data_IF_138821119000
#
_entry.id   IF_138821119000
#
_cell.length_a   1.000
_cell.length_b   1.000
_cell.length_c   1.000
_cell.angle_alpha   90.00
_cell.angle_beta   90.00
_cell.angle_gamma   90.00
#
_symmetry.space_group_name_H-M   'P 1'
#
loop_
_entity.id
_entity.type
_entity.pdbx_description
1 polymer ?
#
# COMPACT_ATOMS: atom_id res chain seq x y z
N UNK A 1 -19.24 22.19 1.28
CA UNK A 1 -18.05 22.09 2.03
C UNK A 1 -17.00 21.50 1.05
N UNK A 2 -15.78 22.29 1.13
CA UNK A 2 -14.77 21.67 -0.36
C UNK A 2 -14.05 20.45 0.96
N UNK A 3 -14.64 19.50 0.54
CA UNK A 3 -13.44 18.34 0.89
C UNK A 3 -12.36 18.60 0.84
N UNK A 4 -11.56 18.44 1.10
CA UNK A 4 -9.48 18.16 0.72
C UNK A 4 -9.91 16.70 0.16
N UNK A 5 -9.69 16.83 -1.37
CA UNK A 5 -9.85 15.78 -2.67
C UNK A 5 -8.30 14.54 -1.87
N UNK A 6 -7.72 15.75 -1.63
CA UNK A 6 -6.49 14.71 -0.79
C UNK A 6 -7.05 13.59 0.42
N UNK A 7 -7.48 14.42 1.11
CA UNK A 7 -7.83 13.76 2.62
C UNK A 7 -9.10 12.82 1.92
N UNK A 8 -10.12 12.70 1.07
CA UNK A 8 -10.75 11.58 0.51
C UNK A 8 -10.12 10.85 -0.43
N UNK A 9 -9.13 11.44 -1.02
CA UNK A 9 -8.34 9.91 -1.57
C UNK A 9 -7.84 8.81 -0.51
N UNK A 10 -6.93 9.80 0.27
CA UNK A 10 -6.39 9.06 1.73
C UNK A 10 -7.40 8.28 2.36
N UNK A 11 -8.04 8.55 2.99
CA UNK A 11 -9.38 7.90 3.96
C UNK A 11 -9.72 6.89 2.91
N UNK A 12 -10.15 6.81 1.20
CA UNK A 12 -10.27 5.90 0.77
C UNK A 12 -9.58 4.74 0.90
N UNK A 13 -8.50 4.97 -0.01
CA UNK A 13 -7.23 4.45 0.33
C UNK A 13 -6.83 3.09 1.53
N UNK A 14 -7.43 4.04 2.51
CA UNK A 14 -6.75 2.93 3.79
C UNK A 14 -8.11 2.32 4.15
N UNK A 15 -9.26 2.62 3.62
CA UNK A 15 -10.11 1.79 4.11
C UNK A 15 -10.17 0.26 3.47
N UNK A 16 -9.69 0.09 1.59
CA UNK A 16 -9.59 -0.46 0.92
C UNK A 16 -8.16 -1.33 1.15
N UNK A 17 -7.04 -0.75 1.59
CA UNK A 17 -5.92 -1.51 2.05
C UNK A 17 -6.44 -2.29 3.50
N UNK A 18 -7.05 -1.68 4.27
CA UNK A 18 -7.58 -2.36 5.89
C UNK A 18 -8.35 -3.60 5.34
N UNK A 19 -9.26 -3.46 4.33
CA UNK A 19 -10.20 -4.23 3.73
C UNK A 19 -9.69 -5.47 3.39
N UNK A 20 -8.58 -5.09 2.59
CA UNK A 20 -7.93 -6.72 2.55
C UNK A 20 -6.84 -6.98 3.58
N UNK A 21 -5.92 -6.05 3.94
CA UNK A 21 -5.04 -6.68 5.12
C UNK A 21 -5.74 -7.27 6.46
N UNK A 22 -6.75 -6.62 6.84
CA UNK A 22 -7.70 -7.51 8.48
C UNK A 22 -7.59 -9.11 8.21
N UNK A 23 -8.49 -9.08 7.43
CA UNK A 23 -8.87 -10.69 6.95
C UNK A 23 -7.64 -11.57 7.22
N UNK A 24 -6.57 -11.46 6.22
CA UNK A 24 -5.50 -11.71 6.45
C UNK A 24 -4.39 -11.99 7.13
N UNK A 25 -4.29 -10.77 7.80
CA UNK A 25 -3.82 -10.42 9.50
C UNK A 25 -4.60 -11.73 10.49
N UNK A 26 -5.63 -11.83 10.51
CA UNK A 26 -6.34 -12.81 11.65
C UNK A 26 -6.25 -14.15 11.33
N UNK A 27 -6.46 -13.76 10.04
CA UNK A 27 -5.95 -15.54 9.55
C UNK A 27 -4.58 -16.20 9.62
N UNK A 28 -3.59 -15.22 9.70
CA UNK A 28 -2.18 -15.61 9.91
C UNK A 28 -1.86 -15.89 11.45
N UNK A 29 -2.44 -14.95 12.09
CA UNK A 29 -2.03 -14.75 13.78
C UNK A 29 -3.69 -14.16 14.66
N UNK A 30 -3.50 -15.07 15.98
CA UNK A 30 -4.74 -14.42 16.74
C UNK A 30 -4.37 -12.60 17.38
N UNK A 31 -3.35 -12.20 17.30
CA UNK A 31 -3.12 -10.96 17.31
C UNK A 31 -2.89 -10.26 15.92
N UNK A 32 -3.33 -8.60 15.37
CA UNK A 32 -3.04 -8.08 14.95
C UNK A 32 -3.29 -6.36 15.41
N UNK A 33 -2.49 -5.47 15.11
CA UNK A 33 -2.23 -4.18 15.52
C UNK A 33 -2.52 -3.18 13.76
N UNK A 34 -3.68 -2.17 14.18
CA UNK A 34 -3.72 -1.48 13.14
C UNK A 34 -2.84 0.32 14.02
N UNK A 35 -2.19 0.85 13.12
CA UNK A 35 -1.66 1.78 14.04
C UNK A 35 -2.26 3.02 12.34
N UNK A 36 -2.67 3.97 13.10
CA UNK A 36 -3.40 5.20 12.00
C UNK A 36 -2.80 6.70 12.57
N UNK A 37 -1.84 7.22 11.82
CA UNK A 37 -0.83 8.36 12.44
C UNK A 37 -1.04 9.70 11.79
N UNK A 38 -1.17 10.84 11.99
CA UNK A 38 -1.66 12.08 11.38
C UNK A 38 -2.62 12.30 10.75
N UNK A 39 -2.98 11.08 10.51
CA UNK A 39 -4.61 11.48 9.60
C UNK A 39 -5.63 12.30 10.27
N UNK A 40 -6.82 12.53 9.49
CA UNK A 40 -7.89 13.41 9.93
C UNK A 40 -8.71 12.49 10.57
N UNK A 41 -9.58 13.24 11.52
CA UNK A 41 -10.78 12.56 12.35
C UNK A 41 -11.56 11.60 11.44
N UNK A 42 -11.66 12.14 10.59
CA UNK A 42 -12.64 11.01 9.14
C UNK A 42 -12.55 9.77 8.87
N UNK A 43 -10.61 9.69 8.74
CA UNK A 43 -9.81 8.22 8.22
C UNK A 43 -9.56 7.50 9.52
N UNK A 44 -9.87 7.77 10.93
CA UNK A 44 -9.83 7.12 11.71
C UNK A 44 -11.02 6.71 12.19
N UNK A 45 -12.29 7.37 11.95
CA UNK A 45 -13.69 7.10 12.00
C UNK A 45 -14.16 5.82 10.79
N UNK A 46 -13.81 6.38 9.89
CA UNK A 46 -13.88 5.32 8.94
C UNK A 46 -13.34 3.80 9.20
N UNK A 47 -11.90 3.72 9.28
CA UNK A 47 -11.29 2.17 9.65
C UNK A 47 -11.58 1.25 11.14
N UNK A 48 -12.37 2.42 12.04
CA UNK A 48 -13.08 1.54 13.40
C UNK A 48 -14.33 1.46 12.91
N UNK A 49 -14.85 2.11 11.69
CA UNK A 49 -16.49 1.68 11.28
C UNK A 49 -15.83 0.44 10.09
N UNK A 50 -14.53 0.06 9.99
CA UNK A 50 -14.67 -0.97 8.80
C UNK A 50 -14.45 -2.25 10.30
N UNK A 51 -13.33 -1.89 10.98
CA UNK A 51 -13.17 -2.46 11.90
C UNK A 51 -14.25 -3.46 13.12
N UNK A 52 -15.20 -2.69 13.25
CA UNK A 52 -16.29 -2.89 13.43
C UNK A 52 -17.31 -3.55 12.85
N UNK A 53 -17.29 -4.04 11.72
CA UNK A 53 -17.84 -4.65 10.09
C UNK A 53 -17.25 -5.74 10.12
N UNK A 54 -16.19 -6.38 10.65
CA UNK A 54 -15.29 -7.17 11.00
C UNK A 54 -15.58 -8.27 12.03
N UNK A 55 -16.92 -7.63 13.21
CA UNK A 55 -16.83 -8.22 14.02
C UNK A 55 -16.50 -9.86 14.42
N UNK A 56 -17.75 -10.76 13.41
CA UNK A 56 -17.69 -12.08 13.13
C UNK A 56 -16.17 -12.48 12.94
N UNK A 57 -15.11 -11.67 12.33
CA UNK A 57 -14.13 -12.59 12.18
C UNK A 57 -12.70 -12.09 12.59
N UNK A 58 -13.07 -11.20 14.59
CA UNK A 58 -12.31 -10.96 15.52
C UNK A 58 -12.87 -11.36 16.60
N UNK A 59 -13.58 -12.58 16.53
CA UNK A 59 -14.06 -13.72 17.88
C UNK A 59 -13.09 -14.53 18.14
N UNK A 60 -12.54 -14.40 19.00
CA UNK A 60 -11.10 -15.42 19.73
C UNK A 60 -9.99 -14.91 19.24
N UNK A 61 -9.98 -13.65 18.91
CA UNK A 61 -8.77 -12.83 18.22
C UNK A 61 -8.49 -11.65 19.35
N UNK A 62 -7.60 -11.03 19.35
CA UNK A 62 -7.28 -9.59 20.02
C UNK A 62 -6.55 -9.03 18.51
N UNK A 63 -7.40 -7.18 18.67
CA UNK A 63 -7.22 -6.50 17.14
C UNK A 63 -7.01 -5.14 18.60
N UNK A 64 -6.09 -4.56 18.18
CA UNK A 64 -5.75 -3.34 18.66
C UNK A 64 -5.45 -1.90 17.93
N UNK A 65 -6.53 -1.47 17.59
CA UNK A 65 -6.00 -0.07 16.87
C UNK A 65 -5.51 1.20 18.08
N UNK A 66 -4.64 1.92 17.11
CA UNK A 66 -4.18 2.77 17.67
C UNK A 66 -4.58 4.23 16.75
N UNK A 67 -4.64 5.37 17.25
CA UNK A 67 -5.12 6.62 16.74
C UNK A 67 -3.91 7.21 17.67
N UNK A 68 -3.08 8.32 16.29
CA UNK A 68 -1.91 9.13 16.60
C UNK A 68 -2.81 10.20 16.06
N UNK A 69 -3.85 11.16 16.76
CA UNK A 69 -3.91 13.10 16.09
C UNK A 69 -3.99 13.88 17.33
N UNK A 70 -3.38 14.70 16.78
CA UNK A 70 -3.70 16.26 16.95
C UNK A 70 -5.05 16.74 16.89
N UNK A 71 -5.92 16.27 17.65
CA UNK A 71 -7.58 16.26 17.91
C UNK A 71 -8.20 16.37 19.19
N UNK A 72 -8.53 17.74 20.00
CA UNK A 72 -9.84 17.41 21.10
C UNK A 72 -11.01 16.75 20.77
N UNK A 73 -11.60 17.01 19.73
CA UNK A 73 -12.52 16.63 19.02
C UNK A 73 -12.60 14.87 18.75
N UNK A 74 -11.39 14.54 18.81
CA UNK A 74 -11.26 12.90 18.17
C UNK A 74 -12.07 11.66 19.69
N UNK A 75 -12.16 11.83 20.70
CA UNK A 75 -12.87 11.14 21.73
C UNK A 75 -14.26 11.13 21.87
N UNK A 76 -15.00 12.12 21.16
CA UNK A 76 -15.96 12.36 21.30
C UNK A 76 -16.80 11.55 20.14
N UNK A 77 -16.51 12.23 19.28
CA UNK A 77 -16.32 11.60 18.00
C UNK A 77 -16.10 9.54 17.43
N UNK A 78 -15.19 9.66 18.14
CA UNK A 78 -14.90 7.95 17.88
C UNK A 78 -15.84 7.14 19.58
N UNK A 79 -15.75 7.69 20.21
CA UNK A 79 -16.56 6.92 21.50
C UNK A 79 -17.92 5.96 20.90
N UNK A 80 -18.37 7.02 20.13
CA UNK A 80 -20.11 6.11 19.68
C UNK A 80 -19.70 4.71 19.05
N UNK A 81 -18.60 5.17 18.05
CA UNK A 81 -18.39 3.68 17.25
C UNK A 81 -17.49 2.82 18.32
N UNK A 82 -16.90 3.30 19.17
CA UNK A 82 -15.89 2.12 20.01
C UNK A 82 -16.90 1.40 20.54
N UNK A 83 -17.63 1.86 21.09
CA UNK A 83 -18.99 1.40 21.99
C UNK A 83 -19.42 0.59 21.26
N UNK A 84 -19.76 0.15 20.50
CA UNK A 84 -20.08 -0.69 19.54
C UNK A 84 -18.86 -1.78 18.99
N UNK A 85 -17.89 -1.79 19.26
CA UNK A 85 -16.91 -2.54 18.90
C UNK A 85 -17.32 -3.70 19.53
N UNK A 86 -16.53 -4.96 19.34
CA UNK A 86 -16.40 -6.65 19.91
C UNK A 86 -15.26 -6.04 21.07
N UNK A 87 -15.86 -6.71 22.27
CA UNK A 87 -14.79 -6.94 23.18
C UNK A 87 -13.26 -7.45 23.13
N UNK A 88 -12.87 -8.21 21.90
CA UNK A 88 -11.43 -8.54 20.95
C UNK A 88 -10.74 -6.97 20.85
N UNK A 89 -11.71 -5.77 20.51
CA UNK A 89 -11.12 -4.68 19.72
C UNK A 89 -10.74 -3.88 21.15
N UNK A 90 -9.21 -3.51 20.60
CA UNK A 90 -8.86 -2.17 22.32
C UNK A 90 -8.43 -1.50 20.80
N UNK A 91 -9.20 -0.03 21.08
CA UNK A 91 -8.59 0.94 20.43
C UNK A 91 -8.23 1.82 21.63
N UNK A 92 -6.61 2.80 21.27
CA UNK A 92 -5.87 3.46 22.01
C UNK A 92 -6.04 4.83 21.08
N UNK A 93 -6.45 6.01 21.45
CA UNK A 93 -6.04 6.90 21.54
C UNK A 93 -4.73 7.94 22.27
N UNK A 94 -4.36 7.90 21.48
CA UNK A 94 -3.37 8.93 21.65
C UNK A 94 -2.91 10.17 20.92
N UNK A 95 -2.88 11.08 22.27
CA UNK A 95 -2.36 13.13 21.69
C UNK A 95 -1.14 13.02 20.88
N UNK A 96 -1.33 13.52 19.89
CA UNK A 96 0.02 14.19 19.55
C UNK A 96 0.18 13.58 18.09
N UNK A 97 1.29 14.15 17.99
CA UNK A 97 2.00 14.20 16.26
C UNK A 97 2.41 12.78 15.76
N UNK A 98 2.67 11.79 14.45
CA UNK A 98 3.09 10.77 14.01
C UNK A 98 3.99 10.23 14.17
N UNK A 99 5.22 11.10 14.45
CA UNK A 99 6.57 10.95 15.10
C UNK A 99 6.51 9.95 16.60
N UNK A 100 5.62 10.00 17.27
CA UNK A 100 5.66 8.98 18.38
C UNK A 100 4.80 7.68 17.84
N UNK A 101 4.56 7.33 16.53
CA UNK A 101 3.99 5.80 16.48
C UNK A 101 5.03 4.88 17.16
N UNK A 102 6.51 5.18 17.16
CA UNK A 102 7.63 4.28 17.86
C UNK A 102 7.12 3.61 19.44
N UNK A 103 6.84 4.70 20.04
CA UNK A 103 6.49 4.93 21.17
C UNK A 103 4.99 4.02 21.44
N UNK A 104 3.80 4.30 20.67
CA UNK A 104 2.64 3.63 20.91
C UNK A 104 2.99 2.28 20.24
N UNK A 105 3.40 2.09 19.14
CA UNK A 105 3.83 0.55 19.06
C UNK A 105 4.11 -0.54 19.89
N UNK A 106 5.16 0.36 20.58
CA UNK A 106 6.11 -0.41 21.43
C UNK A 106 4.94 -0.81 22.69
N UNK A 107 4.59 0.29 23.10
CA UNK A 107 3.39 0.27 24.45
C UNK A 107 2.19 -0.93 23.84
N UNK A 108 2.06 -0.98 22.74
CA UNK A 108 0.69 -1.85 22.30
C UNK A 108 1.15 -3.26 22.23
N UNK A 109 2.59 -3.54 22.56
CA UNK A 109 2.95 -4.83 22.34
C UNK A 109 3.08 -5.52 21.06
N UNK A 110 3.10 -4.47 19.43
CA UNK A 110 2.72 -4.69 18.34
C UNK A 110 3.95 -6.05 18.08
N UNK A 111 4.87 -5.66 18.63
CA UNK A 111 6.21 -6.63 17.84
C UNK A 111 5.68 -8.63 18.35
N UNK A 112 6.13 -9.02 16.64
CA UNK A 112 5.75 -10.50 16.80
C UNK A 112 4.24 -10.87 15.91
N UNK A 113 3.31 -9.63 15.95
CA UNK A 113 2.46 -9.76 15.46
C UNK A 113 2.20 -9.39 13.95
N UNK A 114 1.43 -9.26 13.17
CA UNK A 114 0.48 -8.37 12.21
C UNK A 114 0.96 -7.05 12.46
N UNK A 115 1.69 -6.57 11.46
CA UNK A 115 1.61 -4.81 12.55
C UNK A 115 1.31 -4.16 10.86
N UNK A 116 -0.01 -3.34 10.73
CA UNK A 116 -0.07 -1.86 9.77
C UNK A 116 -0.17 -0.75 10.23
N UNK A 117 0.25 -0.05 9.42
CA UNK A 117 1.21 1.21 9.64
C UNK A 117 0.32 2.36 8.54
N UNK A 118 -0.84 2.76 8.92
CA UNK A 118 -0.81 4.03 7.70
C UNK A 118 -0.69 5.57 8.42
N UNK A 119 0.36 5.91 7.79
CA UNK A 119 1.19 7.63 8.35
C UNK A 119 0.84 8.58 7.12
N UNK A 120 0.38 9.71 8.14
CA UNK A 120 0.84 11.10 7.09
C UNK A 120 1.48 11.88 8.13
N UNK A 121 2.78 12.39 7.06
CA UNK A 121 3.71 13.17 7.51
C UNK A 121 3.87 14.27 7.06
N UNK A 122 3.63 15.51 7.98
CA UNK A 122 3.51 16.84 7.77
C UNK A 122 4.95 17.43 7.61
N UNK A 123 6.01 16.40 7.71
CA UNK A 123 7.77 16.45 7.59
C UNK A 123 8.60 15.97 7.04
N UNK A 124 9.55 15.65 7.19
CA UNK A 124 11.00 14.75 6.96
C UNK A 124 10.45 13.23 7.81
N UNK A 125 10.38 12.21 6.37
CA UNK A 125 10.47 10.65 7.20
C UNK A 125 11.91 10.64 7.97
N UNK A 126 11.35 9.93 9.08
CA UNK A 126 12.85 9.64 9.97
C UNK A 126 13.13 8.38 10.01
N UNK A 127 14.52 7.55 10.42
CA UNK A 127 14.81 6.20 10.77
C UNK A 127 13.84 5.26 11.77
N UNK A 128 13.65 6.30 12.98
CA UNK A 128 13.13 5.60 14.01
C UNK A 128 11.59 5.08 13.54
N UNK A 129 10.70 5.47 13.08
CA UNK A 129 9.21 5.61 12.51
C UNK A 129 9.75 4.63 11.28
N UNK A 130 10.02 4.55 10.80
CA UNK A 130 10.10 3.58 9.72
C UNK A 130 10.80 2.24 10.24
N UNK A 131 11.76 2.00 11.60
CA UNK A 131 11.99 0.42 12.45
C UNK A 131 10.82 0.33 12.80
N UNK A 132 9.96 1.53 13.56
CA UNK A 132 8.94 0.94 14.31
C UNK A 132 7.91 0.68 13.13
N UNK A 133 7.28 0.90 11.88
CA UNK A 133 6.64 0.11 11.71
C UNK A 133 7.08 -1.21 11.06
N UNK A 134 8.45 -1.47 11.02
CA UNK A 134 8.75 -2.63 10.51
C UNK A 134 9.12 -3.78 11.33
N UNK A 135 9.50 -3.43 12.84
CA UNK A 135 9.14 -4.42 13.77
C UNK A 135 8.32 -5.36 13.93
N UNK A 136 7.36 -5.39 13.24
CA UNK A 136 6.54 -6.26 13.20
C UNK A 136 6.50 -7.77 12.45
N UNK A 137 5.66 -9.30 12.56
CA UNK A 137 6.53 -9.98 12.18
C UNK A 137 5.46 -9.58 10.68
N UNK A 138 4.60 -9.60 10.21
CA UNK A 138 4.65 -8.90 9.06
C UNK A 138 4.35 -7.12 8.95
N UNK A 139 5.13 -6.45 9.19
CA UNK A 139 5.51 -5.16 9.02
C UNK A 139 5.27 -4.54 8.22
N UNK A 140 4.13 -3.93 7.80
CA UNK A 140 3.66 -3.46 6.22
C UNK A 140 3.19 -1.46 6.89
N UNK A 141 3.90 -0.70 6.11
CA UNK A 141 3.35 1.08 6.14
C UNK A 141 3.09 1.32 4.72
N UNK A 142 2.34 2.23 4.89
CA UNK A 142 1.42 2.83 3.79
C UNK A 142 1.40 4.35 4.24
N UNK A 143 2.20 4.89 3.80
CA UNK A 143 3.13 6.69 3.91
C UNK A 143 2.74 7.19 2.85
N UNK A 144 1.74 8.49 3.71
CA UNK A 144 2.09 9.47 2.62
C UNK A 144 3.18 10.95 3.24
N UNK A 145 3.52 11.34 2.10
CA UNK A 145 4.57 12.20 2.43
C UNK A 145 4.81 13.24 0.92
N UNK A 146 5.61 14.26 1.16
CA UNK A 146 5.92 15.49 -0.02
C UNK A 146 6.60 14.67 -0.78
N UNK A 147 7.74 14.09 -0.99
CA UNK A 147 8.65 13.30 -1.54
C UNK A 147 8.73 11.90 -1.73
N UNK A 148 9.50 11.28 -2.29
CA UNK A 148 9.95 10.39 -2.47
C UNK A 148 10.06 9.54 -1.24
N UNK A 149 10.17 8.60 -0.58
CA UNK A 149 10.50 7.39 0.72
C UNK A 149 11.17 6.23 0.27
N UNK A 150 11.76 6.39 -1.09
CA UNK A 150 11.73 4.91 -1.19
C UNK A 150 13.34 4.11 -0.43
N UNK A 151 14.59 5.08 -0.90
CA UNK A 151 15.53 4.83 0.00
C UNK A 151 15.75 4.71 1.51
N UNK A 152 14.56 5.55 2.07
CA UNK A 152 14.67 5.25 3.52
C UNK A 152 13.79 4.37 3.61
N UNK A 153 12.72 3.19 2.88
CA UNK A 153 12.30 2.62 3.29
C UNK A 153 12.97 1.08 3.38
N UNK A 154 13.57 1.36 2.20
CA UNK A 154 14.52 0.26 1.88
C UNK A 154 15.65 0.08 3.10
N UNK A 155 16.62 1.30 2.96
CA UNK A 155 17.40 1.28 4.57
C UNK A 155 16.54 0.66 5.91
N UNK A 156 15.47 1.45 6.05
CA UNK A 156 14.66 0.39 7.09
C UNK A 156 14.12 -0.87 7.10
N UNK A 157 14.48 -1.81 6.39
CA UNK A 157 14.61 -2.96 5.95
C UNK A 157 13.34 -3.22 5.66
N UNK A 158 12.83 -2.64 4.80
CA UNK A 158 11.30 -3.06 4.17
C UNK A 158 12.23 -3.87 2.70
N UNK A 159 12.26 -5.47 1.74
CA UNK A 159 12.31 -5.59 0.76
C UNK A 159 11.33 -4.87 -0.24
N UNK A 160 10.42 -4.63 -0.75
CA UNK A 160 9.64 -4.44 -1.32
C UNK A 160 9.00 -3.49 -0.79
N UNK A 161 9.42 -2.13 -1.79
CA UNK A 161 8.70 -0.98 -2.08
C UNK A 161 8.38 -0.56 -2.89
N UNK A 162 6.93 -0.34 -3.44
CA UNK A 162 6.18 0.58 -4.06
C UNK A 162 5.71 2.37 -3.92
N UNK A 163 5.74 2.81 -4.95
CA UNK A 163 6.00 4.24 -4.29
C UNK A 163 4.60 5.22 -6.01
N UNK A 164 3.56 5.35 -5.90
CA UNK A 164 2.93 6.34 -6.42
C UNK A 164 3.03 7.91 -5.81
N UNK A 165 2.98 8.91 -7.04
CA UNK A 165 2.47 10.20 -6.96
C UNK A 165 1.10 10.05 -7.65
N UNK A 166 0.07 10.52 -6.74
CA UNK A 166 -1.46 10.71 -7.22
C UNK A 166 -1.26 12.25 -7.83
N UNK A 167 -1.97 12.16 -9.35
CA UNK A 167 -2.51 13.43 -9.74
C UNK A 167 -3.89 14.22 -9.70
N UNK A 168 -4.77 14.47 -9.10
CA UNK A 168 -6.20 14.49 -8.80
C UNK A 168 -6.27 15.17 -9.83
N UNK A 169 -7.77 15.36 -9.89
CA UNK A 169 -8.95 15.75 -11.54
C UNK A 169 -8.37 17.30 -11.81
N UNK A 170 -8.21 18.16 -10.55
CA UNK A 170 -7.67 19.79 -10.67
C UNK A 170 -6.43 19.80 -11.33
N UNK A 171 -5.54 18.66 -11.76
CA UNK A 171 -3.80 18.66 -11.80
C UNK A 171 -3.22 18.67 -10.27
N UNK A 172 -3.52 18.70 -9.12
CA UNK A 172 -2.66 19.32 -7.69
C UNK A 172 -2.29 17.95 -7.75
N UNK A 173 -0.51 17.49 -7.12
CA UNK A 173 -0.31 16.94 -6.67
C UNK A 173 -0.05 16.25 -5.47
N UNK A 174 -1.12 14.81 -5.30
CA UNK A 174 -1.30 14.88 -3.76
C UNK A 174 -0.69 14.50 -3.25
N UNK A 175 0.85 14.86 -3.24
CA UNK A 175 2.23 14.34 -2.46
C UNK A 175 2.61 12.58 -3.02
N UNK A 176 2.78 12.24 -2.23
CA UNK A 176 3.96 10.56 -2.38
C UNK A 176 3.26 9.66 -2.33
N UNK A 177 2.66 8.76 -2.03
CA UNK A 177 2.32 7.44 -1.55
C UNK A 177 3.68 6.36 -2.06
N UNK A 178 3.83 5.87 -0.60
CA UNK A 178 4.75 4.88 -0.60
C UNK A 178 4.73 3.66 0.74
N UNK A 179 4.82 2.37 0.28
CA UNK A 179 4.42 1.23 0.84
C UNK A 179 5.65 0.59 0.53
N UNK A 180 5.79 0.07 1.78
CA UNK A 180 7.08 -0.87 2.51
C UNK A 180 6.51 -2.28 2.93
N UNK A 181 6.70 -3.51 2.66
CA UNK A 181 6.54 -4.32 2.63
C UNK A 181 7.36 -5.97 2.74
N UNK A 182 6.91 -6.96 2.93
CA UNK A 182 7.87 -8.39 2.64
C UNK A 182 7.01 -9.26 2.48
N UNK A 183 5.96 -8.77 1.99
CA UNK A 183 4.64 -9.94 0.93
C UNK A 183 4.40 -9.11 -0.17
N UNK A 184 4.96 -10.29 -1.61
CA UNK A 184 4.42 -9.48 -2.63
C UNK A 184 2.93 -9.60 -2.75
N UNK A 185 2.28 -10.25 -1.87
CA UNK A 185 0.82 -10.28 -2.38
C UNK A 185 -0.02 -9.16 -1.25
N UNK A 186 0.67 -8.65 -0.60
CA UNK A 186 0.75 -7.08 0.18
C UNK A 186 1.09 -5.80 -0.79
N UNK A 187 1.77 -5.80 -1.59
CA UNK A 187 2.38 -5.04 -2.32
C UNK A 187 1.46 -5.09 -4.13
N UNK A 188 1.11 -6.16 -3.93
CA UNK A 188 -0.21 -6.23 -5.04
C UNK A 188 -1.48 -5.73 -4.70
N UNK A 189 -1.92 -6.59 -3.53
CA UNK A 189 -2.97 -5.80 -2.97
C UNK A 189 -3.43 -4.33 -3.13
N UNK A 190 -1.99 -3.47 -2.15
CA UNK A 190 -2.13 -2.01 -2.04
C UNK A 190 -1.89 -1.29 -3.69
N UNK A 191 -1.46 -2.09 -4.55
CA UNK A 191 -1.27 -1.97 -6.12
C UNK A 191 -2.83 -1.77 -6.71
N UNK A 192 -3.25 -2.55 -5.85
CA UNK A 192 -4.86 -3.58 -6.76
C UNK A 192 -5.74 -2.13 -6.05
N UNK A 193 -5.57 -1.87 -4.43
CA UNK A 193 -6.16 -0.68 -3.84
C UNK A 193 -6.18 1.07 -4.72
N UNK A 194 -4.84 1.19 -4.76
CA UNK A 194 -4.63 2.47 -5.90
C UNK A 194 -5.10 2.73 -6.56
N UNK A 195 -5.53 1.30 -7.89
CA UNK A 195 -5.64 1.60 -8.84
C UNK A 195 -7.55 1.60 -8.76
N UNK A 196 -7.98 0.71 -7.92
CA UNK A 196 -9.49 0.58 -7.50
C UNK A 196 -10.20 2.71 -7.48
N UNK A 197 -9.20 3.10 -6.33
CA UNK A 197 -9.37 4.50 -5.76
C UNK A 197 -9.22 5.10 -6.61
N UNK A 198 -8.36 5.30 -7.56
CA UNK A 198 -8.12 6.84 -9.06
C UNK A 198 -9.02 6.14 -9.78
N UNK A 199 -9.80 4.91 -10.40
CA UNK A 199 -10.68 4.75 -11.10
C UNK A 199 -11.79 5.30 -10.50
N UNK A 200 -12.14 5.20 -9.06
CA UNK A 200 -13.27 5.87 -8.78
C UNK A 200 -13.50 7.27 -8.12
N UNK A 201 -12.48 7.71 -7.86
CA UNK A 201 -11.83 9.21 -7.56
C UNK A 201 -11.22 10.29 -9.21
N UNK A 202 -11.01 9.71 -10.37
CA UNK A 202 -10.65 10.07 -11.69
C UNK A 202 -9.36 10.83 -11.07
N UNK A 203 -8.68 9.78 -10.22
CA UNK A 203 -7.02 10.57 -10.10
C UNK A 203 -5.91 9.45 -11.12
N UNK A 204 -5.02 10.05 -11.67
CA UNK A 204 -4.10 9.85 -12.32
C UNK A 204 -2.53 9.22 -11.58
N UNK A 205 -2.34 8.45 -11.90
CA UNK A 205 -0.92 8.28 -11.44
C UNK A 205 0.29 8.48 -11.98
N UNK A 206 1.54 9.23 -11.36
CA UNK A 206 3.16 9.40 -12.28
C UNK A 206 3.98 8.32 -11.20
N UNK A 207 4.87 8.01 -11.61
CA UNK A 207 5.91 7.75 -11.11
C UNK A 207 7.22 8.84 -10.16
N UNK A 208 7.04 8.99 -8.74
CA UNK A 208 7.69 9.70 -8.39
C UNK A 208 9.16 10.29 -8.46
N UNK A 209 9.45 8.90 -9.63
CA UNK A 209 10.97 8.81 -9.77
C UNK A 209 11.13 9.29 -11.52
N UNK A 210 10.24 9.54 -12.47
CA UNK A 210 10.14 9.87 -13.44
C UNK A 210 10.33 11.29 -14.08
N UNK A 211 11.58 11.26 -14.19
CA UNK A 211 11.24 13.14 -14.34
C UNK A 211 10.73 13.65 -15.44
N UNK A 212 10.21 13.02 -16.55
CA UNK A 212 8.78 13.44 -17.79
C UNK A 212 7.96 13.22 -16.82
N UNK A 213 7.53 13.40 -15.88
CA UNK A 213 6.48 13.08 -15.12
C UNK A 213 5.12 12.22 -15.91
N UNK A 214 5.39 11.45 -16.70
CA UNK A 214 4.42 10.72 -17.52
C UNK A 214 2.92 10.17 -16.46
N UNK A 215 1.66 10.75 -16.98
CA UNK A 215 0.69 10.10 -15.50
C UNK A 215 0.53 9.46 -16.66
N UNK A 216 -0.04 7.87 -15.93
CA UNK A 216 -0.94 6.80 -16.18
C UNK A 216 -2.33 7.30 -15.74
N UNK A 217 -3.36 7.13 -16.80
CA UNK A 217 -4.67 6.80 -16.64
C UNK A 217 -5.16 5.71 -16.04
N UNK A 218 -5.59 5.32 -14.40
CA UNK A 218 -6.36 4.25 -14.64
C UNK A 218 -7.89 3.46 -14.55
N UNK A 219 -8.57 4.37 -15.48
CA UNK A 219 -9.70 4.41 -15.50
C UNK A 219 -9.80 3.30 -16.80
N UNK A 220 -10.08 2.02 -16.56
CA UNK A 220 -10.17 1.47 -17.69
C UNK A 220 -9.12 0.19 -18.56
N UNK A 221 -8.72 0.24 -19.49
CA UNK A 221 -7.52 -0.36 -19.58
C UNK A 221 -6.20 0.51 -20.13
N UNK A 222 -5.14 0.67 -19.36
CA UNK A 222 -3.94 1.13 -19.56
C UNK A 222 -3.25 1.38 -20.59
N UNK A 223 -2.52 2.34 -21.00
CA UNK A 223 -1.18 1.61 -22.41
C UNK A 223 -0.67 0.85 -21.91
N UNK A 224 0.25 -0.08 -22.32
CA UNK A 224 1.00 -1.07 -22.03
C UNK A 224 2.20 -1.26 -22.63
N UNK A 225 2.21 0.12 -23.72
CA UNK A 225 3.91 0.03 -24.30
C UNK A 225 4.94 0.45 -23.28
N UNK A 226 4.37 1.62 -22.43
CA UNK A 226 5.87 1.68 -21.30
C UNK A 226 6.40 0.69 -20.79
N UNK A 227 4.83 -0.15 -20.22
CA UNK A 227 5.39 -1.32 -19.43
C UNK A 227 5.85 -2.04 -20.33
N UNK A 228 5.58 -2.65 -21.03
CA UNK A 228 6.24 -3.74 -22.46
C UNK A 228 7.97 -3.05 -22.32
N UNK A 229 8.40 -2.08 -22.89
CA UNK A 229 9.71 -0.90 -22.50
C UNK A 229 10.37 -1.73 -21.72
N UNK A 230 9.80 -0.87 -20.20
CA UNK A 230 10.54 -1.31 -18.85
C UNK A 230 10.73 -3.02 -18.57
N UNK A 231 9.72 -3.46 -19.22
CA UNK A 231 10.04 -5.04 -19.04
C UNK A 231 11.25 -6.04 -19.79
N UNK A 232 10.99 -5.25 -20.90
CA UNK A 232 12.34 -5.18 -21.47
C UNK A 232 13.43 -5.17 -21.45
N UNK A 233 13.21 -4.10 -20.58
CA UNK A 233 14.68 -3.32 -20.44
C UNK A 233 15.49 -3.95 -19.59
N UNK A 234 14.21 -4.39 -17.99
CA UNK A 234 15.27 -5.26 -16.83
C UNK A 234 15.26 -6.93 -17.24
N UNK A 235 14.60 -6.74 -18.39
CA UNK A 235 15.40 -8.56 -19.18
C UNK A 235 16.85 -8.26 -19.94
N UNK A 236 17.24 -7.24 -20.11
CA UNK A 236 18.46 -6.50 -20.68
C UNK A 236 19.30 -6.88 -19.63
N UNK A 237 18.84 -5.90 -18.84
CA UNK A 237 20.05 -5.76 -17.71
C UNK A 237 20.16 -6.91 -16.57
N UNK A 238 19.26 -7.87 -16.76
CA UNK A 238 18.82 -8.62 -15.44
C UNK A 238 18.55 -10.02 -16.47
N UNK A 239 18.99 -10.72 -17.41
CA UNK A 239 18.96 -11.50 -18.16
C UNK A 239 17.41 -12.01 -18.35
N UNK A 240 17.31 -13.92 -18.17
CA UNK A 240 16.17 -14.39 -18.04
C UNK A 240 15.91 -14.74 -16.51
N UNK A 241 14.75 -14.38 -16.62
CA UNK A 241 13.72 -14.55 -15.20
C UNK A 241 11.88 -15.02 -14.93
N UNK A 242 12.01 -15.52 -13.90
CA UNK A 242 10.60 -16.05 -13.92
C UNK A 242 8.96 -14.75 -14.01
N UNK A 243 8.07 -15.22 -14.18
CA UNK A 243 7.30 -14.33 -14.57
C UNK A 243 7.06 -13.36 -13.03
N UNK A 244 7.35 -14.40 -11.79
CA UNK A 244 7.01 -13.82 -10.43
C UNK A 244 7.89 -12.27 -10.34
N UNK A 245 9.06 -12.26 -10.63
CA UNK A 245 9.90 -11.44 -10.62
C UNK A 245 9.81 -10.36 -11.33
N UNK A 246 9.01 -10.79 -12.69
CA UNK A 246 8.64 -9.65 -13.26
C UNK A 246 7.14 -8.84 -13.25
N UNK A 247 6.77 -9.43 -12.44
CA UNK A 247 5.41 -9.06 -11.92
C UNK A 247 6.13 -7.81 -10.74
N UNK A 248 6.99 -8.83 -9.89
CA UNK A 248 7.28 -7.93 -8.70
C UNK A 248 8.30 -6.89 -9.30
N UNK A 249 9.07 -6.59 -10.17
CA UNK A 249 9.22 -5.60 -10.75
C UNK A 249 8.78 -4.70 -11.03
N UNK A 250 7.42 -4.97 -11.98
CA UNK A 250 6.17 -3.99 -12.38
C UNK A 250 5.74 -3.15 -11.29
N UNK A 251 5.57 -3.78 -9.86
CA UNK A 251 5.29 -2.96 -8.93
C UNK A 251 5.94 -2.50 -8.43
N UNK A 252 7.04 -2.72 -8.41
CA UNK A 252 8.29 -2.11 -7.54
C UNK A 252 8.92 -0.45 -8.08
N UNK A 253 8.86 -1.05 -10.01
CA UNK A 253 9.58 -0.24 -10.16
C UNK A 253 8.84 0.70 -11.15
N UNK A 254 7.22 0.63 -11.27
CA UNK A 254 6.40 1.13 -12.02
C UNK A 254 5.15 1.90 -10.96
N UNK A 255 3.76 2.36 -12.00
CA UNK A 255 2.95 2.43 -11.10
C UNK A 255 1.74 1.47 -11.81
N UNK A 256 2.07 0.42 -12.11
CA UNK A 256 0.98 -1.05 -13.02
C UNK A 256 0.81 -1.86 -11.87
N UNK A 257 0.00 -2.33 -12.43
CA UNK A 257 -0.38 -3.71 -11.64
C UNK A 257 0.39 -4.96 -12.32
N UNK A 258 0.41 -6.30 -11.04
CA UNK A 258 0.75 -7.49 -11.96
C UNK A 258 0.08 -8.06 -12.89
N UNK A 259 -1.43 -7.54 -12.69
CA UNK A 259 -2.29 -8.13 -13.77
C UNK A 259 -1.42 -7.51 -15.35
N UNK A 260 -1.41 -5.84 -14.93
CA UNK A 260 -0.90 -5.39 -16.54
C UNK A 260 0.07 -6.34 -16.66
N UNK A 261 1.37 -6.34 -16.13
CA UNK A 261 2.83 -6.89 -16.26
C UNK A 261 2.39 -8.03 -17.00
N UNK A 262 1.06 -9.28 -17.16
CA UNK A 262 1.08 -10.65 -17.54
C UNK A 262 0.39 -9.99 -19.07
N UNK A 263 -0.42 -9.36 -19.15
CA UNK A 263 -0.84 -8.69 -20.31
C UNK A 263 0.11 -7.89 -21.33
N UNK A 264 1.08 -7.41 -21.00
CA UNK A 264 2.22 -6.73 -21.39
C UNK A 264 3.11 -8.12 -22.66
N UNK A 265 3.59 -9.13 -21.34
CA UNK A 265 4.39 -9.80 -21.81
C UNK A 265 3.85 -10.94 -22.42
N UNK A 266 2.61 -10.97 -22.71
CA UNK A 266 1.70 -11.88 -23.61
C UNK A 266 1.69 -11.09 -25.11
N UNK A 267 1.64 -9.64 -24.67
CA UNK A 267 1.95 -8.90 -26.03
C UNK A 267 3.43 -8.86 -26.65
N UNK A 268 4.30 -8.87 -25.40
CA UNK A 268 5.83 -9.07 -25.96
C UNK A 268 5.75 -10.46 -26.60
N UNK A 269 5.30 -11.80 -25.95
CA UNK A 269 5.53 -13.25 -26.86
C UNK A 269 4.82 -13.44 -28.19
N UNK A 270 3.73 -12.33 -28.32
CA UNK A 270 2.79 -12.46 -29.68
C UNK A 270 3.53 -11.82 -30.44
N UNK A 271 4.83 -10.71 -30.27
CA UNK A 271 5.40 -9.90 -31.42
C UNK A 271 6.61 -10.62 -31.69
N UNK A 272 6.92 -11.50 -30.53
CA UNK A 272 8.25 -12.75 -30.51
C UNK A 272 9.36 -11.92 -30.18
N UNK A 273 8.99 -11.05 -28.80
CA UNK A 273 10.69 -9.88 -28.77
C UNK A 273 10.58 -10.46 -27.87
N UNK A 274 10.00 -11.35 -26.89
CA UNK A 274 10.76 -12.82 -26.05
C UNK A 274 10.06 -14.02 -26.40
N UNK A 275 10.59 -14.95 -25.10
CA UNK A 275 10.67 -16.28 -25.30
C UNK A 275 9.97 -17.17 -24.24
N UNK A 276 9.48 -17.46 -23.61
CA UNK A 276 9.10 -18.60 -22.57
C UNK A 276 9.55 -19.89 -23.44
N UNK A 277 9.49 -20.47 -21.62
CA UNK A 277 10.04 -22.11 -21.74
C UNK A 277 9.05 -23.10 -22.04
N UNK A 278 7.67 -23.08 -21.67
CA UNK A 278 7.34 -23.61 -21.90
C UNK A 278 6.12 -23.38 -23.30
N UNK A 279 6.04 -24.70 -24.54
CA UNK A 279 5.43 -23.60 -25.45
C UNK A 279 3.94 -22.91 -25.52
N UNK A 280 3.36 -23.69 -24.70
CA UNK A 280 1.49 -23.52 -24.53
C UNK A 280 0.90 -23.13 -23.25
N UNK A 281 0.36 -22.37 -22.96
CA UNK A 281 -0.48 -22.22 -21.23
C UNK A 281 -0.33 -20.94 -21.13
N UNK A 282 -1.26 -20.70 -19.53
CA UNK A 282 -1.28 -19.84 -18.84
C UNK A 282 0.47 -19.18 -18.34
N UNK A 283 0.61 -17.72 -18.32
CA UNK A 283 2.07 -17.58 -18.04
C UNK A 283 1.87 -17.35 -16.21
N UNK A 284 2.21 -19.01 -15.60
CA UNK A 284 2.61 -19.40 -14.43
C UNK A 284 3.40 -18.22 -13.81
N UNK A 285 3.34 -18.28 -12.77
CA UNK A 285 4.34 -17.64 -12.10
C UNK A 285 6.12 -18.33 -11.91
N UNK A 286 6.02 -19.58 -12.52
CA UNK A 286 7.62 -19.93 -12.69
C UNK A 286 7.84 -19.74 -13.51
N UNK A 287 7.22 -19.96 -14.76
CA UNK A 287 7.65 -19.58 -16.23
C UNK A 287 8.40 -18.49 -16.68
N UNK A 288 10.04 -18.86 -17.04
CA UNK A 288 11.25 -18.27 -17.10
C UNK A 288 11.08 -17.61 -18.79
N UNK A 289 11.06 -16.37 -18.40
CA UNK A 289 10.67 -15.40 -19.59
C UNK A 289 12.21 -14.73 -19.97
N UNK A 290 13.03 -15.07 -21.17
CA UNK A 290 13.81 -14.59 -22.08
C UNK A 290 13.62 -14.22 -23.48
N UNK A 291 14.68 -13.02 -23.09
CA UNK A 291 14.82 -11.85 -24.35
C UNK A 291 14.57 -12.71 -25.76
N UNK A 292 14.35 -12.64 -27.45
CA UNK A 292 14.54 -13.38 -28.10
C UNK A 292 15.89 -12.70 -29.06
N UNK A 293 16.62 -13.81 -29.35
CA UNK A 293 17.56 -12.64 -30.12
C UNK A 293 17.56 -12.55 -31.67
#
# INVERSE_FOLDING_TARGET
MSTDRTTDFLRELLVRQLTTWLPAALHRSRRATVAIAGTDAGSAEAALRLVAAHGDQVRGRQVTVLVLADSAALPARLGPIEAELPAEVTVHLLTGDPYRLPVAVKAAGAAGAPLFSFVELPGAVTPKLLAAAANGRAGELLLHTGDSARDALVSAGFPLVAEVAPVLPDGEAAGVIAFGSRSDRSLEAVRDALWAVGADLDVRYRDPQDPMGVTVGVVGDPELEPLARELLEELRRGGSRPVTELRRHTLTATVYRAADANRALTGLLDAGDVRRDREAGRLAGDEIITLAR
#
